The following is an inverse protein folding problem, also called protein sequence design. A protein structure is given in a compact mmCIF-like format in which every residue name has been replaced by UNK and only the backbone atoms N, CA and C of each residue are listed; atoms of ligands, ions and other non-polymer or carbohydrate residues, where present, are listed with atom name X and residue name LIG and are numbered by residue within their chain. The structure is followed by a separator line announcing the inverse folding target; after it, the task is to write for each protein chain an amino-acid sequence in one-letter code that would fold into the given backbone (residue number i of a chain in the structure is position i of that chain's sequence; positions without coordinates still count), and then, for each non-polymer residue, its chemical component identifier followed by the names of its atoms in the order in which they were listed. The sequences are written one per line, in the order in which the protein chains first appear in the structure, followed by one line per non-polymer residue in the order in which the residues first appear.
data_IF_750320752754
#
_entry.id   IF_750320752754
#
_cell.length_a   1.000
_cell.length_b   1.000
_cell.length_c   1.000
_cell.angle_alpha   90.00
_cell.angle_beta   90.00
_cell.angle_gamma   90.00
#
_symmetry.space_group_name_H-M   'P 1'
#
loop_
_entity.id
_entity.type
_entity.pdbx_description
1 polymer ?
#
# COMPACT_ATOMS: atom_id res chain seq x y z
N UNK A 1 -9.12 17.46 -17.84
CA UNK A 1 -8.19 16.32 -18.43
C UNK A 1 -6.98 16.77 -18.43
N UNK A 2 -6.16 16.27 -17.72
CA UNK A 2 -4.67 17.10 -17.12
C UNK A 2 -3.83 16.40 -18.42
N UNK A 3 -3.02 17.16 -18.75
CA UNK A 3 -2.12 16.95 -20.06
C UNK A 3 -0.70 17.10 -19.56
N UNK A 4 0.18 15.90 -20.08
CA UNK A 4 1.75 17.07 -19.55
C UNK A 4 2.29 18.11 -20.87
N UNK A 5 3.02 18.71 -20.18
CA UNK A 5 3.66 19.42 -20.86
C UNK A 5 5.04 18.47 -21.83
N UNK A 6 5.60 19.22 -23.43
CA UNK A 6 6.14 18.23 -23.99
C UNK A 6 7.62 17.96 -22.81
N UNK A 7 8.01 18.32 -22.31
CA UNK A 7 9.20 18.14 -21.59
C UNK A 7 8.85 17.12 -20.33
N UNK A 8 7.85 17.10 -19.41
CA UNK A 8 7.09 16.44 -18.96
C UNK A 8 7.14 14.60 -19.55
N UNK A 9 6.15 15.05 -20.82
CA UNK A 9 6.27 14.07 -22.10
C UNK A 9 7.17 12.94 -22.45
N UNK A 10 8.35 13.80 -22.52
CA UNK A 10 9.90 13.20 -22.89
C UNK A 10 10.21 12.68 -21.52
N UNK A 11 10.66 13.21 -20.21
CA UNK A 11 10.56 12.34 -19.02
C UNK A 11 9.73 11.36 -18.57
N UNK A 12 8.82 11.19 -19.14
CA UNK A 12 8.30 10.19 -18.96
C UNK A 12 8.41 8.78 -20.05
N UNK A 13 8.25 9.18 -21.49
CA UNK A 13 8.81 8.66 -22.50
C UNK A 13 10.71 7.60 -22.19
N UNK A 14 11.34 8.63 -21.68
CA UNK A 14 12.72 8.05 -21.35
C UNK A 14 12.80 7.46 -20.29
N UNK A 15 12.03 6.61 -19.35
CA UNK A 15 11.48 6.36 -18.50
C UNK A 15 10.42 4.88 -18.88
N UNK A 16 10.69 4.91 -19.97
CA UNK A 16 9.72 3.72 -20.37
C UNK A 16 11.04 2.56 -20.43
N UNK A 17 10.18 1.19 -19.95
CA UNK A 17 10.96 0.03 -20.21
C UNK A 17 11.44 -0.21 -21.55
N UNK A 18 11.80 -1.71 -22.34
CA UNK A 18 12.82 -2.36 -23.47
C UNK A 18 10.99 -2.58 -23.98
N UNK A 19 10.24 -3.07 -23.58
CA UNK A 19 9.13 -3.25 -24.26
C UNK A 19 7.81 -1.99 -24.73
N UNK A 20 8.14 -0.46 -24.04
CA UNK A 20 7.45 0.23 -24.39
C UNK A 20 6.45 0.31 -23.27
N UNK A 21 6.84 -0.38 -22.10
CA UNK A 21 5.90 -0.25 -20.68
C UNK A 21 6.35 0.92 -19.97
N UNK A 22 5.88 0.47 -18.46
CA UNK A 22 6.37 1.81 -17.60
C UNK A 22 6.03 0.74 -16.09
N UNK A 23 6.87 0.29 -15.24
CA UNK A 23 6.38 -0.10 -14.33
C UNK A 23 6.00 0.96 -13.26
N UNK A 24 5.07 0.06 -12.58
CA UNK A 24 4.40 1.20 -11.41
C UNK A 24 5.22 1.86 -10.63
N UNK A 25 6.56 1.23 -10.18
CA UNK A 25 7.30 2.12 -9.17
C UNK A 25 8.25 3.55 -10.23
N UNK A 26 8.54 3.40 -11.70
CA UNK A 26 8.86 4.76 -12.47
C UNK A 26 7.89 5.47 -13.17
N UNK A 27 6.23 4.70 -12.85
CA UNK A 27 5.21 5.75 -12.79
C UNK A 27 4.65 6.80 -11.86
N UNK A 28 5.31 5.99 -10.62
CA UNK A 28 5.24 6.77 -9.40
C UNK A 28 6.07 7.77 -9.26
N UNK A 29 7.67 7.89 -9.97
CA UNK A 29 8.57 8.60 -9.19
C UNK A 29 8.62 9.68 -10.30
N UNK A 30 7.96 9.03 -11.42
CA UNK A 30 8.14 9.91 -12.46
C UNK A 30 6.78 10.95 -12.27
N UNK A 31 5.49 10.51 -11.63
CA UNK A 31 4.51 11.60 -10.69
C UNK A 31 5.25 12.41 -10.04
N UNK A 32 5.76 11.81 -9.48
CA UNK A 32 6.38 12.80 -7.66
C UNK A 32 7.36 14.11 -8.56
N UNK A 33 8.77 13.30 -9.44
CA UNK A 33 9.20 14.58 -9.81
C UNK A 33 8.92 15.33 -10.74
N UNK A 34 7.53 15.12 -11.31
CA UNK A 34 6.67 16.21 -11.94
C UNK A 34 5.26 17.03 -10.90
N UNK A 35 5.49 16.40 -9.87
CA UNK A 35 4.36 16.99 -8.68
C UNK A 35 3.26 17.17 -9.44
N UNK A 36 3.06 15.51 -10.11
CA UNK A 36 1.76 15.50 -10.08
C UNK A 36 1.01 14.20 -9.41
N UNK A 37 -0.16 14.37 -8.64
CA UNK A 37 -1.14 13.16 -8.29
C UNK A 37 -0.83 11.61 -8.87
N UNK A 38 -0.46 10.90 -8.21
CA UNK A 38 -0.26 9.61 -8.98
C UNK A 38 -1.77 9.08 -9.77
N UNK A 39 -2.58 9.35 -8.99
CA UNK A 39 -4.02 9.06 -10.15
C UNK A 39 -4.41 9.85 -11.38
N UNK A 40 -3.41 10.91 -11.33
CA UNK A 40 -3.82 11.69 -13.05
C UNK A 40 -2.68 11.06 -13.64
N UNK A 41 -1.67 10.72 -13.11
CA UNK A 41 -0.39 10.23 -13.86
C UNK A 41 -1.28 8.50 -14.51
N UNK A 42 -1.42 8.04 -13.68
CA UNK A 42 -2.22 6.74 -14.33
C UNK A 42 -3.40 7.00 -15.30
N UNK A 43 -4.46 7.99 -15.00
CA UNK A 43 -5.11 8.10 -16.55
C UNK A 43 -4.78 8.59 -17.39
N UNK A 44 -3.29 9.48 -17.41
CA UNK A 44 -2.62 9.85 -18.63
C UNK A 44 -1.92 8.71 -18.94
N UNK A 45 -1.08 7.96 -18.62
CA UNK A 45 -0.58 6.77 -18.83
C UNK A 45 -1.47 6.07 -19.66
N UNK A 46 -3.08 6.08 -19.49
CA UNK A 46 -3.82 4.73 -20.05
C UNK A 46 -4.16 5.76 -21.18
N UNK A 47 -4.41 7.19 -21.34
CA UNK A 47 -4.63 7.94 -22.27
C UNK A 47 -3.50 7.76 -23.61
N UNK A 48 -2.36 7.52 -23.11
CA UNK A 48 -1.00 7.50 -23.61
C UNK A 48 -0.79 6.20 -24.46
N UNK A 49 -1.92 5.41 -24.09
CA UNK A 49 -1.80 3.45 -24.72
C UNK A 49 -0.14 3.15 -23.72
N UNK A 50 0.19 3.34 -22.71
CA UNK A 50 1.38 2.97 -22.70
C UNK A 50 0.49 1.91 -20.65
N UNK A 51 1.54 0.91 -21.09
CA UNK A 51 0.77 -0.18 -20.19
C UNK A 51 1.67 0.06 -18.79
N UNK A 52 1.13 0.04 -17.65
CA UNK A 52 1.42 0.21 -16.69
C UNK A 52 1.66 -1.53 -16.28
N UNK A 53 3.35 -1.87 -16.12
CA UNK A 53 3.72 -3.63 -15.03
C UNK A 53 4.55 -3.14 -14.14
N UNK A 54 4.08 -4.61 -13.29
CA UNK A 54 4.83 -4.62 -11.66
C UNK A 54 4.09 -3.33 -10.99
N UNK A 55 2.69 -3.70 -10.94
CA UNK A 55 2.16 -3.04 -9.79
C UNK A 55 2.53 -3.76 -8.37
N UNK A 56 3.48 -3.23 -7.62
CA UNK A 56 4.00 -4.20 -6.38
C UNK A 56 2.57 -3.77 -5.07
N UNK A 57 1.46 -3.57 -6.13
CA UNK A 57 0.42 -2.97 -5.21
C UNK A 57 -0.60 -4.91 -4.80
N UNK A 58 -0.46 -5.58 -5.72
CA UNK A 58 -0.85 -6.44 -6.51
C UNK A 58 -0.90 -7.39 -5.33
N UNK A 59 -0.21 -7.87 -4.46
CA UNK A 59 -0.06 -8.68 -3.04
C UNK A 59 -1.27 -8.70 -2.12
N UNK A 60 -2.72 -8.05 -2.76
CA UNK A 60 -4.02 -8.21 -1.97
C UNK A 60 -4.67 -9.38 -2.56
N UNK A 61 -4.63 -9.89 -3.61
CA UNK A 61 -5.37 -10.96 -4.31
C UNK A 61 -4.24 -12.18 -4.53
N UNK A 62 -2.70 -12.55 -3.89
CA UNK A 62 -2.35 -13.65 -3.51
C UNK A 62 -2.46 -14.04 -2.66
N UNK A 63 -2.45 -13.04 -1.63
CA UNK A 63 -2.55 -13.86 -0.10
C UNK A 63 -3.78 -14.53 -0.08
N UNK A 64 -3.58 -15.74 -0.06
CA UNK A 64 -4.86 -16.87 0.29
C UNK A 64 -4.29 -16.53 2.20
N UNK A 65 -5.25 -15.89 2.73
CA UNK A 65 -5.15 -15.80 4.09
C UNK A 65 -5.72 -17.34 4.77
N UNK A 66 -4.11 -17.88 5.18
CA UNK A 66 -4.14 -19.49 5.79
C UNK A 66 -5.45 -18.89 7.07
N UNK A 67 -6.77 -20.27 6.82
CA UNK A 67 -7.41 -20.32 7.68
C UNK A 67 -7.01 -20.01 8.86
N UNK A 68 -7.93 -18.82 9.55
CA UNK A 68 -7.69 -18.67 11.28
C UNK A 68 -6.88 -20.08 11.91
N UNK A 69 -5.66 -20.24 12.21
CA UNK A 69 -5.68 -21.29 13.27
C UNK A 69 -5.85 -20.87 14.59
N UNK A 70 -6.80 -21.44 14.44
CA UNK A 70 -7.38 -21.58 16.03
C UNK A 70 -6.08 -22.04 17.38
N UNK A 71 -5.02 -22.41 17.22
CA UNK A 71 -3.98 -22.63 17.78
C UNK A 71 -3.29 -21.97 17.98
N UNK A 72 -2.67 -21.06 16.68
CA UNK A 72 -1.95 -20.09 17.11
C UNK A 72 -2.98 -18.70 17.70
N UNK A 73 -4.08 -18.61 17.13
CA UNK A 73 -5.09 -17.44 18.33
C UNK A 73 -4.58 -17.73 19.86
N UNK A 74 -5.10 -18.88 19.80
CA UNK A 74 -5.26 -19.12 21.28
C UNK A 74 -3.97 -19.37 22.41
N UNK A 75 -2.76 -19.62 21.87
CA UNK A 75 -2.00 -19.42 21.96
C UNK A 75 -1.16 -17.92 22.32
N UNK A 76 -2.09 -17.35 21.43
CA UNK A 76 -1.51 -15.56 21.77
C UNK A 76 -2.25 -14.92 22.55
N UNK A 77 -3.98 -15.48 22.99
CA UNK A 77 -4.91 -15.40 23.71
C UNK A 77 -3.93 -15.49 25.48
N UNK A 78 -3.97 -16.80 25.18
CA UNK A 78 -3.34 -17.44 26.74
C UNK A 78 -1.93 -16.75 27.63
N UNK A 79 -1.29 -15.98 26.55
CA UNK A 79 0.02 -15.37 26.50
C UNK A 79 -0.58 -13.75 27.19
N UNK A 80 -1.52 -13.18 25.80
CA UNK A 80 -2.14 -12.29 26.16
C UNK A 80 -2.63 -12.03 28.08
N UNK A 81 -3.58 -13.22 28.46
CA UNK A 81 -3.86 -12.96 29.84
C UNK A 81 -2.67 -13.37 31.21
N UNK A 82 -1.21 -13.74 31.14
CA UNK A 82 -0.36 -13.28 31.46
C UNK A 82 0.42 -12.09 32.60
N UNK A 83 0.15 -11.16 31.19
CA UNK A 83 0.56 -9.97 31.74
C UNK A 83 -0.63 -9.24 31.85
N UNK A 84 -1.12 -8.76 33.15
CA UNK A 84 -1.46 -8.27 34.12
C UNK A 84 -0.86 -7.01 34.54
N UNK A 85 0.08 -6.41 33.27
CA UNK A 85 0.32 -5.02 33.21
C UNK A 85 -0.25 -3.83 32.34
N UNK A 86 -1.17 -3.66 32.91
CA UNK A 86 -2.74 -2.75 32.23
C UNK A 86 -2.49 -2.17 31.61
N UNK A 87 -2.39 -2.33 29.82
CA UNK A 87 -3.81 -1.16 29.22
C UNK A 87 -3.96 -2.19 27.76
N UNK A 88 -5.24 -2.11 27.35
CA UNK A 88 -5.88 -2.71 26.66
C UNK A 88 -5.97 -4.42 26.96
N UNK A 89 -7.28 -4.62 27.04
CA UNK A 89 -8.05 -5.78 27.34
C UNK A 89 -8.42 -5.89 25.76
N UNK A 90 -7.40 -6.71 25.10
CA UNK A 90 -8.08 -6.85 23.76
C UNK A 90 -9.63 -8.12 23.78
N UNK A 91 -9.84 -8.63 24.71
CA UNK A 91 -11.04 -9.36 25.03
C UNK A 91 -12.35 -7.98 24.99
N UNK A 92 -11.90 -6.76 24.99
CA UNK A 92 -12.89 -5.70 25.17
C UNK A 92 -12.76 -5.10 23.31
N UNK A 93 -11.71 -5.50 23.06
CA UNK A 93 -12.17 -4.58 20.90
C UNK A 93 -12.21 -6.16 20.98
N UNK A 94 -12.26 -7.37 20.78
CA UNK A 94 -13.22 -8.10 19.74
C UNK A 94 -14.72 -8.57 20.02
N UNK A 95 -15.22 -8.29 21.70
CA UNK A 95 -16.46 -8.28 21.96
C UNK A 95 -17.18 -7.34 21.31
N UNK A 96 -16.84 -6.09 21.03
CA UNK A 96 -17.16 -5.23 20.21
C UNK A 96 -17.60 -5.02 18.87
N UNK A 97 -17.02 -6.42 18.19
CA UNK A 97 -17.05 -6.27 16.80
C UNK A 97 -16.96 -4.85 15.76
N UNK A 98 -15.60 -4.41 16.67
CA UNK A 98 -15.47 -3.26 16.24
C UNK A 98 -14.46 -2.90 14.67
N UNK A 99 -14.97 -2.53 13.80
CA UNK A 99 -14.51 -2.29 12.10
C UNK A 99 -13.20 -1.39 12.61
N UNK A 100 -12.27 -1.71 12.05
CA UNK A 100 -10.85 -0.89 11.85
C UNK A 100 -10.72 -0.47 11.39
N UNK A 101 -11.99 1.56 11.63
CA UNK A 101 -12.04 2.37 11.00
C UNK A 101 -11.83 3.14 12.06
N UNK A 102 -11.36 2.77 13.06
CA UNK A 102 -11.18 3.70 14.62
C UNK A 102 -9.86 3.23 14.77
N UNK A 103 -9.31 2.43 14.80
CA UNK A 103 -7.60 1.88 15.31
C UNK A 103 -7.00 3.06 14.77
N UNK A 104 -7.11 4.32 14.92
CA UNK A 104 -5.63 4.86 15.05
C UNK A 104 -4.06 4.23 15.00
N UNK A 105 -3.85 3.59 13.94
CA UNK A 105 -2.44 3.35 13.51
C UNK A 105 -1.42 3.99 13.64
N UNK A 106 -1.68 5.23 13.55
CA UNK A 106 -0.56 6.49 13.53
C UNK A 106 0.84 5.83 15.04
N UNK A 107 0.70 4.65 15.62
CA UNK A 107 2.15 4.57 16.78
C UNK A 107 2.67 3.62 15.84
N UNK A 108 2.12 2.41 14.76
CA UNK A 108 2.41 1.33 14.48
C UNK A 108 3.24 2.00 12.95
N UNK A 109 2.90 2.76 12.57
CA UNK A 109 3.41 3.40 11.23
C UNK A 109 4.82 3.71 11.40
N UNK A 110 6.23 2.64 11.43
CA UNK A 110 7.41 2.97 11.11
C UNK A 110 8.26 4.40 11.85
N UNK A 111 8.51 3.51 13.08
CA UNK A 111 9.69 4.23 13.26
C UNK A 111 11.04 3.19 12.52
N UNK A 112 11.06 3.54 10.87
CA UNK A 112 12.22 3.06 10.30
C UNK A 112 12.30 4.09 9.43
N UNK A 113 13.07 5.55 9.57
CA UNK A 113 13.86 6.95 8.41
C UNK A 113 14.35 6.00 7.56
N UNK A 114 13.24 6.14 6.71
CA UNK A 114 13.88 5.51 5.39
C UNK A 114 14.63 6.45 4.79
N UNK A 115 15.58 6.02 4.86
CA UNK A 115 17.01 6.98 4.08
C UNK A 115 16.83 6.47 2.70
#
# INVERSE_FOLDING_TARGET
MKRLDNIQTELLMTNLDEDGKLSCLKAFRVAKLIGMNPKDMQEIIKNMNITITNCELDVSNKLSFLDINDDIYNALIKNIDKEENGNFSLKKALEKDMTIHTANLSPIVCKTDCF
#
